data_IF_054668728954
#
_entry.id   IF_054668728954
#
_cell.length_a   1.000
_cell.length_b   1.000
_cell.length_c   1.000
_cell.angle_alpha   90.00
_cell.angle_beta   90.00
_cell.angle_gamma   90.00
#
_symmetry.space_group_name_H-M   'P 1'
#
loop_
_entity.id
_entity.type
_entity.pdbx_description
1 polymer ?
#
# COMPACT_ATOMS: atom_id res chain seq x y z
N UNK A 1 -5.56 -19.38 -19.95
CA UNK A 1 -4.13 -18.16 -19.41
C UNK A 1 -4.80 -16.95 -19.40
N UNK A 2 -4.92 -15.92 -18.83
CA UNK A 2 -5.11 -14.50 -19.00
C UNK A 2 -4.01 -13.77 -20.25
N UNK A 3 -4.46 -13.52 -21.01
CA UNK A 3 -3.92 -12.97 -22.33
C UNK A 3 -2.39 -12.12 -22.23
N UNK A 4 -1.92 -11.59 -20.95
CA UNK A 4 -0.97 -10.75 -20.31
C UNK A 4 0.53 -11.58 -20.19
N UNK A 5 -0.11 -13.12 -20.11
CA UNK A 5 1.02 -14.10 -19.36
C UNK A 5 1.58 -14.90 -21.00
N UNK A 6 2.55 -15.04 -21.02
CA UNK A 6 3.48 -15.64 -21.86
C UNK A 6 4.16 -17.22 -21.43
N UNK A 7 4.73 -18.39 -21.75
CA UNK A 7 5.15 -18.84 -21.44
C UNK A 7 6.46 -18.93 -20.89
N UNK A 8 7.25 -19.16 -20.31
CA UNK A 8 8.68 -19.30 -20.29
C UNK A 8 9.03 -20.33 -19.85
N UNK A 9 8.56 -21.47 -19.14
CA UNK A 9 9.08 -23.27 -19.22
C UNK A 9 7.14 -23.81 -19.25
N UNK A 10 7.48 -25.32 -19.32
CA UNK A 10 6.45 -26.05 -19.19
C UNK A 10 5.02 -25.51 -18.25
N UNK A 11 5.49 -25.33 -16.93
CA UNK A 11 5.10 -24.99 -15.89
C UNK A 11 5.11 -23.24 -15.36
N UNK A 12 5.34 -22.99 -15.62
CA UNK A 12 6.22 -21.73 -15.75
C UNK A 12 5.46 -20.04 -17.09
N UNK A 13 5.08 -19.20 -16.09
CA UNK A 13 4.86 -17.97 -17.13
C UNK A 13 4.77 -16.49 -16.54
N UNK A 14 5.23 -15.76 -17.78
CA UNK A 14 5.67 -14.50 -17.18
C UNK A 14 5.24 -13.29 -18.06
N UNK A 15 5.28 -12.38 -17.62
CA UNK A 15 4.59 -11.07 -18.17
C UNK A 15 5.60 -10.11 -18.80
N UNK A 16 6.08 -9.95 -20.07
CA UNK A 16 7.32 -9.23 -20.46
C UNK A 16 8.03 -7.78 -19.88
N UNK A 17 6.98 -6.99 -19.55
CA UNK A 17 6.71 -5.68 -18.83
C UNK A 17 6.49 -5.42 -17.51
N UNK A 18 6.17 -6.50 -16.77
CA UNK A 18 5.04 -6.57 -15.38
C UNK A 18 6.55 -6.48 -14.38
N UNK A 19 6.14 -5.79 -13.55
CA UNK A 19 7.48 -5.13 -12.02
C UNK A 19 6.77 -6.60 -11.16
N UNK A 20 5.52 -6.67 -10.78
CA UNK A 20 5.40 -7.69 -9.70
C UNK A 20 3.82 -8.11 -9.78
N UNK A 21 4.14 -9.51 -10.10
CA UNK A 21 2.33 -10.11 -10.62
C UNK A 21 2.19 -10.62 -9.36
N UNK A 22 2.41 -10.27 -7.89
CA UNK A 22 2.08 -10.51 -6.56
C UNK A 22 1.28 -9.11 -5.94
N UNK A 23 1.36 -8.25 -6.65
CA UNK A 23 0.54 -7.42 -6.37
C UNK A 23 -0.54 -6.91 -7.69
N UNK A 24 -0.79 -7.84 -8.41
CA UNK A 24 -1.61 -8.34 -9.71
C UNK A 24 -2.77 -9.04 -9.09
N UNK A 25 -3.99 -8.24 -10.25
CA UNK A 25 -4.96 -9.60 -10.36
C UNK A 25 -4.64 -11.02 -9.80
N UNK A 26 -3.19 -11.26 -10.58
CA UNK A 26 -3.24 -12.89 -10.43
C UNK A 26 -2.21 -12.74 -8.82
N UNK A 27 -1.96 -11.93 -8.15
CA UNK A 27 -1.36 -11.93 -7.17
C UNK A 27 -2.44 -12.18 -5.58
N UNK A 28 -2.23 -11.90 -4.31
CA UNK A 28 -3.14 -11.62 -3.31
C UNK A 28 -4.11 -10.50 -3.36
N UNK A 29 -5.19 -10.91 -4.54
CA UNK A 29 -6.49 -9.85 -4.17
C UNK A 29 -7.33 -10.51 -4.56
N UNK A 30 -8.69 -10.70 -3.49
CA UNK A 30 -9.62 -10.67 -3.48
C UNK A 30 -10.71 -10.17 -4.41
N UNK A 31 -11.25 -10.67 -5.18
CA UNK A 31 -12.73 -10.07 -6.10
C UNK A 31 -13.52 -8.77 -5.06
N UNK A 32 -14.02 -9.80 -4.01
CA UNK A 32 -15.09 -9.06 -2.93
C UNK A 32 -14.21 -7.61 -2.67
N UNK A 33 -13.03 -7.56 -1.98
CA UNK A 33 -12.66 -6.54 -1.67
C UNK A 33 -11.80 -5.09 -2.08
N UNK A 34 -12.15 -5.66 -4.10
CA UNK A 34 -11.77 -4.66 -4.53
C UNK A 34 -12.86 -3.18 -4.72
N UNK A 35 -14.06 -4.17 -3.88
CA UNK A 35 -15.66 -3.26 -4.17
C UNK A 35 -15.18 -2.19 -2.91
N UNK A 36 -13.79 -2.47 -1.83
CA UNK A 36 -13.65 -1.79 -0.65
C UNK A 36 -12.76 -0.54 -1.62
N UNK A 37 -13.47 0.56 -2.29
CA UNK A 37 -12.90 1.65 -2.22
C UNK A 37 -12.61 2.45 -0.82
N UNK A 38 -11.19 2.76 -0.28
CA UNK A 38 -11.16 3.25 0.88
C UNK A 38 -10.04 4.46 0.51
N UNK A 39 -10.42 5.71 0.67
CA UNK A 39 -9.71 6.54 0.38
C UNK A 39 -9.22 7.17 1.30
N UNK A 40 -7.92 7.34 1.40
CA UNK A 40 -6.80 7.85 2.50
C UNK A 40 -7.01 9.10 3.20
N UNK A 41 -8.01 9.92 2.63
CA UNK A 41 -8.34 11.78 3.26
C UNK A 41 -8.42 12.04 4.40
N UNK A 42 -9.03 10.65 5.53
CA UNK A 42 -9.02 11.20 6.97
C UNK A 42 -9.01 9.47 7.50
N UNK A 43 -9.15 9.43 8.79
CA UNK A 43 -8.52 8.20 9.55
C UNK A 43 -10.35 8.35 9.58
N UNK A 44 -11.14 8.77 9.71
CA UNK A 44 -12.71 8.52 10.41
C UNK A 44 -13.12 7.68 8.81
N UNK A 45 -13.25 8.59 7.76
CA UNK A 45 -13.54 7.79 6.63
C UNK A 45 -12.42 6.19 6.68
N UNK A 46 -11.35 6.27 7.04
CA UNK A 46 -10.47 4.47 6.89
C UNK A 46 -11.35 3.80 7.92
N UNK A 47 -11.35 4.68 8.96
CA UNK A 47 -11.61 3.32 10.28
C UNK A 47 -13.56 2.84 10.04
N UNK A 48 -14.27 3.78 9.15
CA UNK A 48 -15.46 3.90 9.33
C UNK A 48 -15.82 2.70 8.09
N UNK A 49 -15.14 2.58 7.00
CA UNK A 49 -15.21 1.96 5.72
C UNK A 49 -14.62 0.25 5.87
N UNK A 50 -13.85 0.73 6.91
CA UNK A 50 -13.24 -1.14 7.35
C UNK A 50 -14.32 -1.85 8.63
N UNK A 51 -14.37 -0.63 9.18
CA UNK A 51 -15.83 -1.60 10.31
C UNK A 51 -16.89 -1.55 9.33
N UNK A 52 -17.54 -0.92 8.31
CA UNK A 52 -18.56 -1.55 7.61
C UNK A 52 -18.24 -2.68 6.85
N UNK A 53 -17.08 -3.11 5.83
CA UNK A 53 -16.87 -4.36 5.54
C UNK A 53 -16.80 -5.44 6.87
N UNK A 54 -16.31 -5.16 7.58
CA UNK A 54 -16.37 -6.35 8.73
C UNK A 54 -17.92 -6.76 9.11
N UNK A 55 -18.76 -6.15 8.84
CA UNK A 55 -20.08 -6.15 9.88
C UNK A 55 -20.80 -6.27 8.83
N UNK A 56 -21.07 -6.02 7.26
CA UNK A 56 -21.71 -6.42 6.01
C UNK A 56 -21.65 -7.70 5.52
N UNK A 57 -22.83 -8.54 6.04
CA UNK A 57 -22.61 -9.51 5.13
C UNK A 57 -22.55 -9.82 3.82
N UNK A 58 -21.63 -10.90 3.05
CA UNK A 58 -21.74 -11.52 1.60
C UNK A 58 -22.31 -12.29 1.21
N UNK A 59 -23.37 -12.69 0.67
CA UNK A 59 -24.17 -13.46 -0.08
C UNK A 59 -23.51 -14.87 -0.53
N UNK A 60 -22.09 -14.70 -1.21
CA UNK A 60 -21.85 -16.09 -1.23
C UNK A 60 -21.03 -16.46 -0.20
N UNK A 61 -20.67 -15.74 0.72
CA UNK A 61 -19.89 -16.72 2.09
C UNK A 61 -21.42 -17.12 3.00
N UNK A 62 -22.36 -16.42 3.10
CA UNK A 62 -23.42 -16.69 3.54
C UNK A 62 -24.16 -18.18 2.89
N UNK A 63 -23.77 -18.37 2.21
CA UNK A 63 -24.21 -19.89 1.09
C UNK A 63 -23.43 -20.42 1.29
N UNK A 64 -21.73 -20.73 1.79
CA UNK A 64 -21.21 -21.57 2.30
C UNK A 64 -21.33 -21.83 3.59
N UNK A 65 -21.89 -21.11 4.47
CA UNK A 65 -22.47 -21.66 5.78
C UNK A 65 -21.07 -21.35 6.71
N UNK A 66 -21.63 -20.88 7.97
CA UNK A 66 -20.35 -20.57 8.57
C UNK A 66 -20.22 -21.46 9.79
N UNK A 67 -20.56 -22.44 10.42
CA UNK A 67 -21.12 -23.19 11.45
C UNK A 67 -21.84 -24.38 10.67
N UNK A 68 -21.33 -25.80 9.74
CA UNK A 68 -22.09 -26.35 8.94
C UNK A 68 -22.16 -27.82 9.39
N UNK A 69 -22.91 -28.70 10.19
CA UNK A 69 -23.03 -30.07 10.67
C UNK A 69 -22.12 -29.92 11.99
N UNK A 70 -21.36 -28.65 12.90
CA UNK A 70 -20.70 -28.77 13.69
C UNK A 70 -19.46 -28.47 13.62
N UNK A 71 -19.09 -28.48 12.01
CA UNK A 71 -17.53 -28.00 11.46
C UNK A 71 -17.70 -26.39 10.80
N UNK A 72 -16.63 -25.32 12.00
CA UNK A 72 -16.47 -24.53 11.74
C UNK A 72 -15.77 -24.38 10.00
N UNK A 73 -16.24 -23.19 9.40
CA UNK A 73 -15.94 -23.26 7.91
C UNK A 73 -15.59 -21.43 7.67
N UNK A 74 -15.77 -20.78 8.58
CA UNK A 74 -15.74 -19.24 8.12
C UNK A 74 -15.49 -18.79 10.06
N UNK A 75 -14.72 -17.42 10.03
CA UNK A 75 -15.22 -16.75 11.71
C UNK A 75 -16.99 -15.69 11.58
N UNK A 76 -17.14 -15.35 9.99
CA UNK A 76 -18.55 -14.95 9.84
C UNK A 76 -19.00 -15.26 8.89
N UNK A 77 -19.53 -14.62 7.91
CA UNK A 77 -20.39 -14.36 6.64
C UNK A 77 -20.07 -12.69 6.02
N UNK A 78 -18.95 -12.07 6.53
CA UNK A 78 -19.44 -10.86 6.38
C UNK A 78 -18.25 -10.63 4.76
N UNK A 79 -18.32 -9.48 4.42
CA UNK A 79 -17.04 -8.96 3.55
C UNK A 79 -15.94 -9.16 4.11
N UNK A 80 -15.72 -8.89 5.45
CA UNK A 80 -14.09 -9.40 6.25
C UNK A 80 -14.97 -9.73 7.15
N UNK A 81 -13.89 -10.80 7.10
CA UNK A 81 -13.97 -11.67 8.73
C UNK A 81 -13.46 -10.90 10.18
N UNK A 82 -12.17 -10.21 9.51
CA UNK A 82 -11.69 -9.33 10.71
C UNK A 82 -10.39 -8.47 10.06
N UNK A 83 -10.57 -6.96 10.57
CA UNK A 83 -9.85 -5.89 10.01
C UNK A 83 -8.59 -6.44 9.20
N UNK A 84 -8.19 -7.65 9.85
CA UNK A 84 -6.32 -8.54 8.69
C UNK A 84 -6.54 -8.96 7.58
N UNK A 85 -8.24 -9.34 7.38
CA UNK A 85 -8.47 -10.18 6.18
C UNK A 85 -8.28 -8.35 4.82
N UNK A 86 -8.64 -6.99 5.21
CA UNK A 86 -8.46 -5.64 4.69
C UNK A 86 -7.03 -6.20 3.53
N UNK A 87 -7.01 -6.66 2.33
CA UNK A 87 -5.60 -6.68 1.24
C UNK A 87 -5.13 -4.67 1.01
N UNK A 88 -4.11 -4.29 1.48
CA UNK A 88 -4.21 -3.07 1.34
C UNK A 88 -2.08 -2.47 0.90
N UNK A 89 -1.57 -2.32 0.02
CA UNK A 89 -0.48 -1.58 -0.27
C UNK A 89 0.36 -1.11 1.02
N UNK A 90 -0.09 -0.15 1.64
CA UNK A 90 -0.25 0.33 2.56
C UNK A 90 -1.27 0.55 4.28
N UNK A 91 -0.52 0.57 5.28
CA UNK A 91 -1.86 0.72 6.13
C UNK A 91 -1.54 1.32 7.25
N UNK A 92 -2.23 2.39 7.81
CA UNK A 92 -2.04 3.31 8.99
C UNK A 92 -2.23 1.84 10.11
N UNK A 93 -1.22 1.88 11.42
CA UNK A 93 -1.28 1.10 12.03
C UNK A 93 -1.64 1.65 13.64
N UNK A 94 -1.32 1.20 14.92
CA UNK A 94 -1.37 1.36 16.36
C UNK A 94 -1.42 0.35 17.23
N UNK A 95 -0.44 0.36 17.98
CA UNK A 95 -0.35 -1.00 18.55
C UNK A 95 -1.51 -0.91 19.57
N UNK A 96 -2.56 -1.83 19.27
CA UNK A 96 -3.75 -2.65 20.05
C UNK A 96 -3.27 -2.68 21.41
N UNK A 97 -3.94 -2.57 22.76
CA UNK A 97 -4.08 -2.93 23.61
C UNK A 97 -5.02 -4.44 23.74
N UNK A 98 -4.69 -4.61 24.86
CA UNK A 98 -5.50 -6.00 25.24
C UNK A 98 -7.41 -6.09 25.12
N UNK A 99 -7.65 -6.61 24.87
CA UNK A 99 -9.43 -6.85 24.31
C UNK A 99 -9.61 -4.92 23.20
N UNK A 100 -8.80 -5.21 22.96
CA UNK A 100 -9.33 -3.75 21.66
C UNK A 100 -8.80 -4.43 20.47
N UNK A 101 -9.28 -3.92 18.89
CA UNK A 101 -9.32 -4.14 17.71
C UNK A 101 -8.40 -3.38 17.19
N UNK A 102 -7.79 -3.39 15.94
CA UNK A 102 -7.07 -2.69 15.57
C UNK A 102 -7.65 -1.18 14.85
N UNK A 103 -8.87 -1.00 14.78
CA UNK A 103 -10.07 0.03 14.27
C UNK A 103 -10.28 0.74 15.22
N UNK A 104 -10.26 0.13 16.38
CA UNK A 104 -10.28 0.70 17.70
C UNK A 104 -9.10 1.74 18.34
N UNK A 105 -8.22 0.82 17.88
CA UNK A 105 -6.68 1.73 18.61
C UNK A 105 -6.75 2.92 18.15
N UNK A 106 -6.98 2.62 16.56
CA UNK A 106 -6.79 3.92 15.38
C UNK A 106 -7.44 4.98 15.68
N UNK A 107 -8.86 4.66 15.60
CA UNK A 107 -9.80 5.61 16.19
C UNK A 107 -9.40 6.31 17.58
N UNK A 108 -9.65 5.97 18.65
CA UNK A 108 -8.95 6.56 19.79
C UNK A 108 -7.97 7.08 19.95
N UNK A 109 -7.01 6.95 19.32
CA UNK A 109 -5.37 7.40 19.58
C UNK A 109 -4.99 7.43 18.42
N UNK A 110 -5.33 7.82 17.50
CA UNK A 110 -4.60 8.18 16.04
C UNK A 110 -3.71 6.73 15.29
N UNK A 111 -2.68 7.58 14.14
CA UNK A 111 -1.97 6.43 13.53
C UNK A 111 -0.68 6.66 14.69
N UNK A 112 0.23 5.64 14.81
CA UNK A 112 1.55 5.49 15.22
C UNK A 112 2.83 5.27 14.76
N UNK A 113 2.55 4.42 13.68
CA UNK A 113 2.96 4.13 12.58
C UNK A 113 2.77 3.44 10.88
N UNK A 114 2.80 3.40 10.15
CA UNK A 114 2.38 2.74 8.61
C UNK A 114 3.19 1.79 9.01
N UNK A 115 2.78 0.81 7.87
CA UNK A 115 3.14 -0.57 7.62
C UNK A 115 3.46 -0.75 6.09
N UNK A 116 4.33 -0.69 5.23
CA UNK A 116 4.46 -0.52 3.90
C UNK A 116 4.78 -1.87 3.56
N UNK A 117 3.46 -3.20 2.80
CA UNK A 117 3.52 -4.05 2.32
C UNK A 117 3.50 -4.33 0.55
N UNK A 118 3.79 -3.50 0.19
CA UNK A 118 4.00 -3.36 -1.35
C UNK A 118 5.33 -3.95 -1.96
N UNK A 119 6.56 -4.41 -1.25
CA UNK A 119 7.58 -4.82 -1.56
C UNK A 119 7.62 -6.36 -1.70
N UNK A 120 7.83 -6.66 -3.15
CA UNK A 120 8.51 -7.99 -3.02
C UNK A 120 9.40 -8.59 -2.42
N UNK A 121 9.87 -9.71 -1.97
CA UNK A 121 11.14 -10.02 -1.78
C UNK A 121 11.78 -10.12 -2.54
N UNK A 122 13.30 -9.75 -2.41
CA UNK A 122 14.77 -9.57 -3.27
C UNK A 122 14.93 -11.03 -3.32
N UNK A 123 15.16 -11.54 -4.97
CA UNK A 123 15.63 -12.95 -5.08
C UNK A 123 17.42 -13.31 -4.85
N UNK A 124 18.09 -11.62 -4.93
CA UNK A 124 19.29 -11.89 -4.82
C UNK A 124 19.94 -11.70 -3.72
N UNK A 125 19.07 -11.56 -2.51
CA UNK A 125 19.45 -11.04 -0.93
C UNK A 125 18.79 -12.39 -0.10
N UNK A 126 19.68 -13.06 0.38
CA UNK A 126 19.70 -14.02 1.45
C UNK A 126 18.37 -13.50 2.45
N UNK A 127 18.11 -12.44 3.08
CA UNK A 127 17.61 -12.01 3.62
C UNK A 127 16.42 -11.36 3.48
N UNK A 128 16.02 -11.04 1.86
CA UNK A 128 14.83 -10.93 1.01
C UNK A 128 14.69 -9.62 0.84
N UNK A 129 16.03 -8.76 1.17
CA UNK A 129 15.78 -7.09 1.37
C UNK A 129 17.22 -6.83 1.77
N UNK A 130 17.59 -5.65 1.13
CA UNK A 130 19.12 -5.16 1.38
C UNK A 130 18.81 -3.31 2.06
N UNK A 131 19.89 -3.26 2.67
CA UNK A 131 20.03 -2.06 3.52
C UNK A 131 19.94 -0.71 2.22
N UNK A 132 20.38 -0.64 0.64
CA UNK A 132 19.97 0.04 -0.26
C UNK A 132 18.35 0.21 -0.05
N UNK A 133 17.91 -0.87 -0.25
CA UNK A 133 16.18 -1.30 -0.29
C UNK A 133 15.49 -0.03 0.38
N UNK A 134 16.00 -0.62 1.77
CA UNK A 134 15.44 -0.11 3.18
C UNK A 134 15.86 1.34 3.05
N UNK A 135 17.19 1.97 2.86
CA UNK A 135 17.50 3.64 2.66
C UNK A 135 16.41 4.77 1.69
N UNK A 136 15.90 3.56 0.08
CA UNK A 136 15.18 4.02 -0.27
C UNK A 136 13.77 4.43 -0.26
N UNK A 137 13.13 3.68 0.67
CA UNK A 137 12.10 3.19 1.21
C UNK A 137 11.88 4.85 2.52
N UNK A 138 13.26 4.68 3.01
CA UNK A 138 13.05 5.37 4.11
C UNK A 138 13.15 7.25 3.62
N UNK A 139 13.90 7.46 2.78
CA UNK A 139 13.71 8.79 1.93
C UNK A 139 12.90 8.79 1.20
N UNK A 140 12.31 7.69 0.55
CA UNK A 140 10.93 7.96 -0.74
C UNK A 140 9.36 8.25 0.89
N UNK A 141 9.36 7.98 2.15
CA UNK A 141 8.50 8.19 2.23
C UNK A 141 8.54 9.32 3.48
N UNK A 142 9.88 9.50 3.64
CA UNK A 142 9.91 10.99 4.41
C UNK A 142 9.84 12.18 3.28
N UNK A 143 10.07 11.80 1.86
CA UNK A 143 9.40 12.46 0.92
C UNK A 143 7.96 13.19 0.88
N UNK A 144 7.63 11.83 1.35
CA UNK A 144 5.82 11.36 1.38
C UNK A 144 5.47 12.61 2.24
N UNK A 145 5.92 12.92 3.28
CA UNK A 145 5.66 13.04 4.46
C UNK A 145 5.88 14.86 4.49
N UNK A 146 6.96 15.34 3.46
CA UNK A 146 7.40 17.06 3.35
C UNK A 146 6.34 17.35 2.21
N UNK A 147 6.15 16.50 1.11
CA UNK A 147 5.40 16.96 -0.16
C UNK A 147 4.18 17.22 0.19
N UNK A 148 3.27 18.39 -0.29
CA UNK A 148 1.83 18.36 -0.35
C UNK A 148 1.02 16.93 -0.84
N UNK A 149 0.46 16.92 0.03
CA UNK A 149 -0.69 16.09 -0.17
C UNK A 149 -2.31 16.37 -0.10
N UNK A 150 -2.66 17.09 -1.53
CA UNK A 150 -3.84 17.55 -1.32
C UNK A 150 -4.96 17.01 -1.16
N UNK A 151 -6.03 17.18 -0.84
CA UNK A 151 -7.26 16.26 -0.67
C UNK A 151 -7.65 15.18 -2.76
N UNK A 152 -7.24 14.30 -2.14
CA UNK A 152 -7.92 13.23 -3.06
C UNK A 152 -9.06 13.04 -3.57
N UNK A 153 -9.90 13.30 -4.70
CA UNK A 153 -11.19 13.26 -5.02
C UNK A 153 -11.20 11.29 -5.94
N UNK A 154 -12.49 11.00 -5.70
CA UNK A 154 -12.84 10.00 -6.47
C UNK A 154 -12.22 9.69 -7.27
N UNK A 155 -12.17 10.42 -8.19
CA UNK A 155 -11.97 10.75 -9.82
C UNK A 155 -10.35 11.21 -9.89
N UNK A 156 -9.21 10.63 -8.81
CA UNK A 156 -8.08 11.14 -8.90
C UNK A 156 -8.07 9.52 -7.96
N UNK A 157 -8.81 8.95 -7.08
CA UNK A 157 -8.25 7.98 -6.30
C UNK A 157 -8.33 6.49 -7.31
N UNK A 158 -9.19 6.86 -8.54
CA UNK A 158 -9.62 5.95 -9.39
C UNK A 158 -8.51 5.94 -10.54
N UNK A 159 -7.92 7.22 -10.63
CA UNK A 159 -6.60 7.61 -11.75
C UNK A 159 -5.02 6.81 -10.66
N UNK A 160 -5.13 7.10 -9.81
CA UNK A 160 -3.74 6.62 -8.63
C UNK A 160 -4.00 4.73 -8.56
N UNK A 161 -5.10 4.49 -8.58
CA UNK A 161 -5.22 2.64 -8.89
C UNK A 161 -4.83 2.21 -10.53
N UNK A 162 -5.51 2.95 -11.41
CA UNK A 162 -5.21 2.55 -12.86
C UNK A 162 -3.45 2.72 -12.80
N UNK A 163 -2.75 3.86 -12.70
CA UNK A 163 -1.70 3.94 -12.33
C UNK A 163 -0.58 2.83 -11.97
N UNK A 164 -1.24 2.88 -10.41
CA UNK A 164 -0.77 1.41 -9.93
C UNK A 164 -0.92 0.39 -10.49
N UNK A 165 -1.81 -0.19 -11.38
CA UNK A 165 -2.49 -1.37 -11.76
C UNK A 165 -1.58 -1.48 -13.02
N UNK A 166 -0.89 -0.46 -13.56
CA UNK A 166 -0.28 -0.19 -15.30
C UNK A 166 1.49 -0.76 -14.30
N UNK A 167 1.74 0.13 -14.00
CA UNK A 167 3.27 0.13 -13.32
C UNK A 167 3.49 -1.41 -13.04
N UNK A 168 2.33 -1.94 -12.37
CA UNK A 168 2.28 -3.51 -11.73
C UNK A 168 2.69 -4.48 -12.78
N UNK A 169 1.39 -4.15 -13.75
CA UNK A 169 1.58 -4.97 -15.10
C UNK A 169 2.80 -5.05 -16.34
N UNK A 170 2.54 -3.58 -16.94
CA UNK A 170 3.70 -3.00 -17.82
C UNK A 170 4.73 -2.01 -17.08
N UNK A 171 5.01 -2.06 -15.72
CA UNK A 171 5.95 -0.46 -15.64
C UNK A 171 7.01 -0.72 -16.31
N UNK A 172 7.66 -1.48 -16.83
CA UNK A 172 9.00 -1.57 -17.34
C UNK A 172 8.72 -1.54 -19.07
N UNK A 173 7.95 -1.19 -19.83
CA UNK A 173 6.99 -0.74 -21.24
C UNK A 173 7.43 0.75 -20.91
N UNK A 174 8.30 0.71 -22.62
CA UNK A 174 8.72 2.55 -22.25
C UNK A 174 7.99 3.22 -23.02
N UNK A 175 6.84 2.74 -23.77
CA UNK A 175 5.75 3.47 -23.79
C UNK A 175 5.13 3.68 -22.89
N UNK A 176 4.72 3.27 -21.77
CA UNK A 176 3.68 3.71 -20.56
C UNK A 176 3.52 4.96 -20.16
N UNK A 177 2.47 5.50 -20.34
CA UNK A 177 2.43 6.33 -19.62
C UNK A 177 1.63 6.36 -18.96
N UNK A 178 1.60 7.54 -17.40
CA UNK A 178 0.61 7.61 -16.35
C UNK A 178 -0.15 8.79 -16.85
N UNK A 179 -1.36 8.83 -15.72
CA UNK A 179 -1.65 10.18 -15.61
C UNK A 179 -1.44 10.92 -14.20
N UNK A 180 -0.93 12.14 -14.02
CA UNK A 180 -0.66 13.26 -13.19
C UNK A 180 -1.27 14.65 -13.57
N UNK A 181 -1.95 14.78 -12.47
CA UNK A 181 -2.78 15.83 -12.60
C UNK A 181 -3.35 16.82 -13.84
N UNK A 182 -4.47 15.79 -14.53
CA UNK A 182 -4.76 15.92 -15.57
C UNK A 182 -3.98 15.97 -16.79
N UNK A 183 -2.53 15.51 -17.10
CA UNK A 183 -1.42 15.25 -17.84
C UNK A 183 -1.05 13.85 -17.94
N UNK A 184 -0.43 13.50 -19.05
CA UNK A 184 0.25 12.20 -19.24
C UNK A 184 1.69 12.40 -18.69
N UNK A 185 2.53 11.71 -18.17
CA UNK A 185 4.01 11.54 -18.44
C UNK A 185 4.42 10.43 -18.22
N UNK A 186 5.70 9.33 -18.85
CA UNK A 186 6.22 8.79 -18.89
C UNK A 186 6.76 8.23 -17.38
N UNK A 187 6.64 6.83 -16.97
CA UNK A 187 7.28 6.27 -16.03
C UNK A 187 8.57 6.98 -15.45
N UNK A 188 9.54 6.92 -16.63
CA UNK A 188 10.90 7.33 -16.38
C UNK A 188 10.78 8.96 -15.68
N UNK A 189 10.34 9.79 -16.77
CA UNK A 189 9.82 10.94 -16.67
C UNK A 189 9.62 11.55 -14.90
N UNK A 190 8.58 11.11 -14.69
CA UNK A 190 7.58 11.14 -13.41
C UNK A 190 9.09 10.82 -12.48
N UNK A 191 9.24 9.35 -12.50
CA UNK A 191 10.38 8.52 -11.28
C UNK A 191 11.37 9.67 -11.19
N UNK A 192 12.39 9.97 -12.47
CA UNK A 192 13.54 11.39 -12.40
C UNK A 192 13.03 12.50 -11.48
N UNK A 193 12.00 13.03 -12.10
CA UNK A 193 11.18 14.14 -10.97
C UNK A 193 11.31 13.83 -9.73
N UNK A 194 10.92 12.41 -9.01
CA UNK A 194 10.75 12.11 -7.50
C UNK A 194 11.80 12.25 -7.24
N UNK A 195 12.56 11.43 -7.97
CA UNK A 195 14.35 11.28 -7.65
C UNK A 195 14.73 12.50 -7.16
N UNK A 196 14.98 13.67 -8.07
CA UNK A 196 15.55 14.94 -7.96
C UNK A 196 15.10 15.38 -6.43
N UNK A 197 13.62 15.20 -6.41
CA UNK A 197 13.17 16.10 -5.17
C UNK A 197 13.45 15.18 -3.82
N UNK A 198 13.35 13.91 -3.99
CA UNK A 198 14.39 13.07 -2.91
C UNK A 198 15.59 13.21 -2.57
N UNK A 199 16.50 13.39 -3.36
CA UNK A 199 17.57 14.76 -3.10
C UNK A 199 18.23 15.26 -2.14
N UNK A 200 16.87 16.15 -2.45
CA UNK A 200 17.18 16.92 -1.51
C UNK A 200 16.40 16.20 0.08
N UNK A 201 15.97 15.73 0.44
CA UNK A 201 15.65 14.62 1.42
C UNK A 201 17.02 13.84 1.93
N UNK A 202 17.54 13.33 0.59
CA UNK A 202 18.48 12.31 1.12
C UNK A 202 19.48 13.04 1.71
N UNK A 203 19.57 14.09 1.24
CA UNK A 203 20.90 14.96 2.08
C UNK A 203 20.87 15.67 3.22
N UNK A 204 19.96 15.90 3.43
CA UNK A 204 18.99 16.01 4.60
C UNK A 204 19.46 14.99 6.10
N UNK A 205 18.93 13.85 5.50
CA UNK A 205 19.14 12.73 5.92
C UNK A 205 20.71 11.82 6.29
N UNK A 206 21.60 12.36 5.35
CA UNK A 206 23.03 11.77 5.36
C UNK A 206 23.47 13.30 6.54
N UNK A 207 22.97 14.03 6.13
CA UNK A 207 23.55 15.36 6.87
C UNK A 207 23.21 15.32 8.98
N UNK A 208 21.96 14.08 9.11
CA UNK A 208 21.71 14.10 10.41
C UNK A 208 22.52 12.55 10.88
N UNK A 209 22.34 11.90 9.85
CA UNK A 209 23.62 10.89 10.40
C UNK A 209 25.08 10.96 10.49
N UNK A 210 25.48 11.63 9.50
CA UNK A 210 27.09 12.22 10.09
C UNK A 210 27.24 13.15 11.45
N UNK A 211 26.03 13.34 11.88
CA UNK A 211 26.13 14.51 13.04
C UNK A 211 26.51 15.93 11.97
N UNK A 212 26.57 16.54 10.94
CA UNK A 212 26.42 18.01 10.42
C UNK A 212 25.51 18.58 10.79
N UNK A 213 24.32 18.13 10.95
CA UNK A 213 23.08 19.14 11.63
C UNK A 213 22.75 17.98 12.76
N UNK A 214 22.92 18.88 14.26
CA UNK A 214 22.27 18.55 15.27
C UNK A 214 21.07 18.07 15.51
N UNK A 215 19.97 17.11 15.33
CA UNK A 215 18.15 17.26 15.62
C UNK A 215 17.86 18.66 16.88
N UNK A 216 17.44 19.57 16.81
CA UNK A 216 16.78 20.67 17.74
C UNK A 216 16.07 19.15 19.09
N UNK A 217 16.12 19.03 19.89
CA UNK A 217 15.52 18.51 21.34
C UNK A 217 14.11 18.42 20.36
N UNK A 218 12.80 17.40 20.56
CA UNK A 218 11.45 17.37 20.48
C UNK A 218 11.15 19.24 21.47
N UNK A 219 12.25 18.84 22.61
CA UNK A 219 11.35 19.72 23.39
C UNK A 219 11.18 21.62 23.41
N UNK A 220 12.56 21.42 22.31
CA UNK A 220 12.91 22.76 21.57
C UNK A 220 11.44 23.10 20.66
N UNK A 221 10.87 22.81 20.18
CA UNK A 221 9.98 22.64 18.79
C UNK A 221 8.78 23.25 19.64
N UNK A 222 7.89 22.81 20.90
CA UNK A 222 6.84 22.74 21.56
C UNK A 222 6.83 24.48 21.98
N UNK A 223 7.89 25.33 22.23
CA UNK A 223 8.24 26.60 23.15
C UNK A 223 8.34 27.66 22.11
N UNK A 224 7.90 27.37 20.53
CA UNK A 224 8.12 28.34 19.64
C UNK A 224 6.55 28.92 19.13
#
# INVERSE_FOLDING_TARGET
MPEKLQPLSDDTYYAPYATTLRMSDLGYQNKVQSQLKICFNSLSNYVNTLRHAISSPWPDYEKMGVNVDGEWRQLNANILQIENEYYSDIRPKRVAKHNETPSQALEARGVEYIEVRCLDLNPFDPLGVTETQMRFVDTFLMWCLLSDSPWISDEECDRLDDNRRWVVERGRDPELELYNHGETTSVREWGEQIFIEMGEVARLLDAVEEGALTPMPWQALHQA
#
